data_IF_516760948930
#
_entry.id   IF_516760948930
#
_cell.length_a   1.000
_cell.length_b   1.000
_cell.length_c   1.000
_cell.angle_alpha   90.00
_cell.angle_beta   90.00
_cell.angle_gamma   90.00
#
_symmetry.space_group_name_H-M   'P 1'
#
loop_
_entity.id
_entity.type
_entity.pdbx_description
1 polymer ?
#
# COMPACT_ATOMS: atom_id res chain seq x y z
N UNK A 1 -17.83 7.48 -39.35
CA UNK A 1 -16.65 6.32 -38.64
C UNK A 1 -16.89 6.27 -37.06
N UNK A 2 -17.04 5.05 -36.83
CA UNK A 2 -17.66 4.79 -35.33
C UNK A 2 -16.27 4.27 -34.41
N UNK A 3 -16.21 5.07 -33.40
CA UNK A 3 -14.94 4.91 -32.80
C UNK A 3 -15.44 3.77 -31.58
N UNK A 4 -15.27 2.19 -32.40
CA UNK A 4 -15.67 0.99 -31.06
C UNK A 4 -15.28 1.35 -29.35
N UNK A 5 -16.32 1.32 -29.14
CA UNK A 5 -16.64 1.46 -27.80
C UNK A 5 -15.45 0.47 -26.73
N UNK A 6 -14.39 -0.22 -26.41
CA UNK A 6 -13.87 -1.02 -26.11
C UNK A 6 -14.35 -0.44 -24.80
N UNK A 7 -14.59 -2.06 -23.58
CA UNK A 7 -15.07 -2.16 -22.55
C UNK A 7 -13.85 -1.81 -21.95
N UNK A 8 -14.19 -0.50 -21.34
CA UNK A 8 -13.46 0.19 -19.95
C UNK A 8 -12.41 -1.26 -19.39
N UNK A 9 -11.19 -0.94 -19.19
CA UNK A 9 -10.40 -1.98 -18.55
C UNK A 9 -9.96 -1.67 -17.42
N UNK A 10 -10.58 -2.22 -16.23
CA UNK A 10 -10.47 -2.14 -14.58
C UNK A 10 -9.37 -1.87 -14.04
N UNK A 11 -9.19 -0.70 -14.45
CA UNK A 11 -7.24 -0.03 -14.10
C UNK A 11 -7.01 -0.33 -12.77
N UNK A 12 -6.80 -1.49 -12.29
CA UNK A 12 -5.45 -1.72 -11.20
C UNK A 12 -4.34 -1.76 -11.47
N UNK A 13 -4.33 -0.97 -12.54
CA UNK A 13 -2.86 -0.42 -12.39
C UNK A 13 -1.98 0.42 -11.32
N UNK A 14 -3.18 1.09 -10.45
CA UNK A 14 -2.72 2.32 -9.90
C UNK A 14 -1.34 2.24 -9.01
N UNK A 15 -1.08 0.98 -9.02
CA UNK A 15 0.59 1.56 -8.39
C UNK A 15 1.90 1.63 -9.12
N UNK A 16 1.92 1.66 -10.15
CA UNK A 16 3.12 2.21 -11.29
C UNK A 16 2.65 2.83 -12.35
N UNK A 17 3.34 3.82 -11.53
CA UNK A 17 4.06 4.80 -13.13
C UNK A 17 5.67 4.24 -12.63
N UNK A 18 6.09 3.22 -13.06
CA UNK A 18 7.67 3.13 -13.71
C UNK A 18 7.61 3.47 -14.75
N UNK A 19 7.87 4.91 -15.10
CA UNK A 19 8.63 5.20 -16.50
C UNK A 19 10.19 5.16 -16.06
N UNK A 20 10.37 3.89 -16.22
CA UNK A 20 11.98 3.24 -16.77
C UNK A 20 13.67 4.41 -16.14
N UNK A 21 13.03 4.54 -14.78
CA UNK A 21 14.04 5.23 -13.82
C UNK A 21 14.07 4.63 -12.50
N UNK A 22 15.22 4.13 -12.13
CA UNK A 22 15.61 3.46 -11.15
C UNK A 22 15.02 3.32 -9.80
N UNK A 23 13.94 2.42 -9.27
CA UNK A 23 13.31 2.57 -8.19
C UNK A 23 14.15 2.13 -7.44
N UNK A 24 14.38 2.84 -6.26
CA UNK A 24 15.46 2.97 -5.05
C UNK A 24 14.14 2.54 -3.29
N UNK A 25 14.70 1.60 -3.55
CA UNK A 25 14.34 0.77 -1.85
C UNK A 25 13.31 1.75 -1.17
N UNK A 26 12.06 1.02 -0.80
CA UNK A 26 11.57 1.29 0.50
C UNK A 26 11.94 0.45 1.84
N UNK A 27 12.99 0.99 2.41
CA UNK A 27 12.93 0.42 3.71
C UNK A 27 14.26 -1.05 3.51
N UNK A 28 15.43 -1.02 3.30
CA UNK A 28 16.27 -2.04 3.70
C UNK A 28 18.15 -1.08 4.01
N UNK A 29 18.09 -1.98 5.39
CA UNK A 29 19.32 -1.78 5.75
C UNK A 29 20.38 -2.32 5.26
N UNK A 30 21.05 -1.88 4.29
CA UNK A 30 22.51 -2.46 3.62
C UNK A 30 23.36 -1.26 3.44
N UNK A 31 24.00 -0.55 4.56
CA UNK A 31 25.41 0.31 4.52
C UNK A 31 26.17 -0.13 5.32
N UNK A 32 27.41 -0.51 5.16
CA UNK A 32 28.47 -0.46 5.42
C UNK A 32 28.74 1.13 6.44
N UNK A 33 28.16 2.03 5.89
CA UNK A 33 28.25 3.13 6.87
C UNK A 33 28.01 3.05 8.19
N UNK A 34 28.73 4.30 8.69
CA UNK A 34 28.54 4.42 10.16
C UNK A 34 26.81 4.69 10.61
N UNK A 35 26.34 4.53 11.61
CA UNK A 35 24.71 4.96 12.11
C UNK A 35 25.70 6.21 13.33
N UNK A 36 24.81 7.39 12.58
CA UNK A 36 25.40 8.56 13.44
C UNK A 36 23.81 9.41 14.00
N UNK A 37 23.96 9.66 15.53
CA UNK A 37 22.41 9.92 16.01
C UNK A 37 22.37 11.00 16.48
N UNK A 38 21.61 12.19 16.63
CA UNK A 38 21.43 13.33 16.64
C UNK A 38 20.47 13.48 17.75
N UNK A 39 20.73 14.59 18.75
CA UNK A 39 19.94 14.67 19.53
C UNK A 39 20.09 16.16 20.29
N UNK A 40 18.88 17.02 20.81
CA UNK A 40 18.48 18.64 20.81
C UNK A 40 18.85 18.56 22.65
N UNK A 41 18.24 17.52 23.46
CA UNK A 41 18.73 17.67 24.57
C UNK A 41 19.19 16.50 25.45
N UNK A 42 19.17 15.33 24.82
CA UNK A 42 20.12 14.27 25.26
C UNK A 42 20.61 12.93 24.75
N UNK A 43 21.78 12.37 24.89
CA UNK A 43 22.12 11.39 24.54
C UNK A 43 22.47 10.63 25.56
N UNK A 44 21.77 9.65 26.42
CA UNK A 44 21.83 8.96 27.23
C UNK A 44 22.37 7.23 26.94
N UNK A 45 23.29 6.77 27.52
CA UNK A 45 23.86 5.22 27.46
C UNK A 45 23.69 5.00 28.93
N UNK A 46 22.50 3.81 29.21
CA UNK A 46 22.37 2.93 30.09
C UNK A 46 22.78 1.78 30.25
N UNK A 47 24.02 1.48 30.52
CA UNK A 47 24.97 0.35 31.00
C UNK A 47 23.58 -1.01 31.36
N UNK A 48 23.22 -0.60 32.34
CA UNK A 48 22.38 -1.39 33.53
C UNK A 48 20.97 -1.87 32.59
N UNK A 49 19.88 -1.02 31.95
CA UNK A 49 18.97 -1.13 30.65
C UNK A 49 19.95 -1.73 29.58
N UNK A 50 20.75 -1.58 29.53
CA UNK A 50 21.25 -1.41 27.70
C UNK A 50 20.84 -0.89 27.11
N UNK A 51 20.92 -0.11 26.93
CA UNK A 51 19.92 1.05 25.99
C UNK A 51 21.09 2.20 25.46
N UNK A 52 20.37 2.60 24.64
CA UNK A 52 20.85 4.32 24.06
C UNK A 52 19.60 4.72 23.65
N UNK A 53 19.41 6.09 24.13
CA UNK A 53 18.46 6.87 24.14
C UNK A 53 18.27 8.56 23.63
N UNK A 54 18.11 8.74 22.63
CA UNK A 54 18.15 9.96 22.16
C UNK A 54 17.10 10.80 22.57
N UNK A 55 16.85 11.82 23.20
CA UNK A 55 15.67 12.79 22.98
C UNK A 55 15.56 14.23 22.83
N UNK A 56 14.78 14.75 22.10
CA UNK A 56 14.74 16.05 22.03
C UNK A 56 15.22 16.00 20.12
N UNK A 57 14.10 15.78 19.36
CA UNK A 57 14.07 15.83 17.79
C UNK A 57 15.59 14.62 17.84
N UNK A 58 15.35 13.51 18.28
CA UNK A 58 15.93 12.43 17.75
C UNK A 58 15.77 12.11 16.57
N UNK A 59 17.47 12.06 15.47
CA UNK A 59 17.14 11.79 14.77
C UNK A 59 18.57 10.90 14.98
N UNK A 60 18.44 9.64 13.82
CA UNK A 60 19.34 8.33 13.44
C UNK A 60 19.46 8.36 11.70
N UNK A 61 21.16 8.34 11.70
CA UNK A 61 20.72 8.33 9.75
C UNK A 61 22.14 7.47 9.30
N UNK A 62 21.52 5.72 8.69
CA UNK A 62 22.71 5.44 8.06
C UNK A 62 22.60 5.29 6.67
N UNK A 63 23.44 5.39 6.14
CA UNK A 63 23.44 5.91 4.85
C UNK A 63 22.50 6.74 4.23
N UNK A 64 21.50 6.33 3.36
CA UNK A 64 20.18 6.94 2.78
C UNK A 64 19.34 7.47 3.64
N UNK A 65 19.23 5.93 4.69
CA UNK A 65 18.14 6.22 5.58
C UNK A 65 18.02 7.20 6.46
N UNK A 66 17.18 7.69 6.94
CA UNK A 66 16.99 8.62 8.21
C UNK A 66 15.40 7.95 8.98
N UNK A 67 15.64 8.62 10.62
CA UNK A 67 14.69 8.03 10.96
C UNK A 67 14.56 9.03 12.04
N UNK A 68 13.50 10.16 12.16
CA UNK A 68 13.01 11.35 13.21
C UNK A 68 12.48 10.54 14.29
N UNK A 69 12.11 11.22 15.18
CA UNK A 69 10.61 11.02 15.98
C UNK A 69 11.78 11.73 17.55
N UNK A 70 10.34 12.49 18.68
CA UNK A 70 10.79 12.96 19.80
C UNK A 70 11.85 12.33 20.83
N UNK A 71 12.15 10.81 20.27
CA UNK A 71 12.50 9.93 21.50
C UNK A 71 13.37 8.84 20.18
N UNK A 72 14.37 8.36 20.49
CA UNK A 72 14.98 6.88 19.89
C UNK A 72 15.26 6.71 20.89
N UNK A 73 15.48 4.89 21.26
CA UNK A 73 15.42 4.22 21.99
C UNK A 73 16.26 3.05 20.93
N UNK A 74 17.91 2.48 21.46
CA UNK A 74 18.26 1.16 20.76
C UNK A 74 18.90 0.61 21.54
N UNK A 75 17.89 -0.78 21.86
CA UNK A 75 18.43 -2.14 22.89
C UNK A 75 19.72 -2.84 22.49
N UNK A 76 20.68 -2.91 23.28
CA UNK A 76 21.87 -3.54 22.61
C UNK A 76 22.13 -4.97 23.64
N UNK A 77 22.11 -5.86 23.05
CA UNK A 77 23.37 -7.19 23.26
C UNK A 77 24.47 -6.58 23.67
N UNK A 78 24.36 -6.90 25.07
CA UNK A 78 25.77 -6.48 25.98
C UNK A 78 27.25 -7.67 25.80
N UNK A 79 27.02 -8.11 24.46
CA UNK A 79 28.53 -9.18 24.09
C UNK A 79 29.48 -8.43 23.73
N UNK A 80 30.54 -9.06 23.47
CA UNK A 80 32.06 -8.50 23.21
C UNK A 80 31.92 -8.02 21.87
N UNK A 81 31.86 -6.67 21.37
CA UNK A 81 32.23 -6.59 20.24
C UNK A 81 33.28 -7.26 19.25
N UNK A 82 32.99 -8.58 18.23
CA UNK A 82 33.84 -9.23 17.60
C UNK A 82 34.44 -8.57 16.42
N UNK A 83 35.77 -7.79 17.11
CA UNK A 83 36.94 -6.71 16.53
C UNK A 83 37.68 -7.42 15.61
N UNK A 84 36.28 -6.91 14.54
CA UNK A 84 37.28 -6.63 12.87
C UNK A 84 36.69 -5.97 11.96
N UNK A 85 35.25 -5.47 12.55
CA UNK A 85 35.22 -3.99 12.12
C UNK A 85 34.16 -3.39 13.39
N UNK A 86 35.28 -2.87 14.10
CA UNK A 86 34.03 -2.02 15.27
C UNK A 86 33.31 -1.02 15.24
N UNK A 87 31.81 -1.21 15.27
CA UNK A 87 31.15 -0.56 15.22
C UNK A 87 29.93 -0.89 16.23
N UNK A 88 29.31 0.39 16.62
CA UNK A 88 27.61 0.39 17.47
C UNK A 88 26.65 -0.26 16.69
N UNK A 89 26.57 -1.21 15.49
CA UNK A 89 25.90 -1.60 14.84
C UNK A 89 25.62 -3.16 14.89
N UNK A 90 26.43 -4.18 15.17
CA UNK A 90 26.49 -5.40 15.35
C UNK A 90 25.92 -5.63 17.23
N UNK A 91 25.99 -4.59 17.89
CA UNK A 91 24.91 -5.13 19.08
C UNK A 91 23.35 -4.85 19.38
N UNK A 92 23.23 -4.22 18.57
CA UNK A 92 21.55 -3.46 18.23
C UNK A 92 20.43 -4.77 18.31
N UNK A 93 19.66 -5.22 18.78
CA UNK A 93 18.65 -5.77 19.04
C UNK A 93 17.44 -5.23 18.79
N UNK A 94 17.18 -3.88 18.97
CA UNK A 94 15.72 -3.21 18.69
C UNK A 94 15.90 -2.09 18.69
N UNK A 95 15.07 -1.19 17.94
CA UNK A 95 15.36 0.23 17.65
C UNK A 95 14.14 0.41 18.10
N UNK A 96 13.34 1.67 18.95
CA UNK A 96 11.97 2.05 18.99
C UNK A 96 11.92 3.78 19.40
N UNK A 97 11.40 4.18 18.12
CA UNK A 97 10.80 5.51 17.82
C UNK A 97 9.41 5.79 18.30
N UNK A 98 9.79 7.04 19.50
CA UNK A 98 8.46 7.20 19.94
C UNK A 98 8.25 9.03 19.25
N UNK A 99 7.50 9.30 18.93
CA UNK A 99 6.69 10.93 19.09
C UNK A 99 6.69 10.84 17.04
N UNK A 100 6.40 11.60 16.81
CA UNK A 100 6.60 12.42 15.27
C UNK A 100 7.52 11.60 14.34
N UNK A 101 6.90 10.28 14.23
CA UNK A 101 7.99 9.61 13.79
C UNK A 101 8.10 9.91 12.50
N UNK A 102 9.40 9.99 11.74
CA UNK A 102 9.12 9.63 9.91
C UNK A 102 10.06 9.59 9.81
N UNK A 103 10.64 8.55 8.99
CA UNK A 103 11.49 7.79 8.54
C UNK A 103 11.21 7.70 6.59
N UNK A 104 12.70 8.40 6.26
CA UNK A 104 13.01 8.71 5.30
C UNK A 104 13.66 7.98 4.64
N UNK A 105 13.36 7.28 3.56
CA UNK A 105 14.61 6.18 2.77
C UNK A 105 13.65 6.53 1.00
N UNK A 106 14.60 7.55 0.48
CA UNK A 106 13.99 8.21 -0.75
C UNK A 106 14.21 7.42 -1.98
N UNK A 107 12.78 7.42 -2.43
CA UNK A 107 12.21 8.45 -2.55
C UNK A 107 10.95 8.06 -1.63
N UNK A 108 10.68 7.71 -0.58
CA UNK A 108 9.74 7.12 -0.21
C UNK A 108 9.79 7.93 1.57
N UNK A 109 8.76 7.84 2.22
CA UNK A 109 8.87 9.18 3.28
C UNK A 109 7.38 8.32 4.00
N UNK A 110 7.81 7.09 5.36
CA UNK A 110 6.64 7.05 6.15
C UNK A 110 6.39 7.84 6.98
N UNK A 111 5.55 7.41 7.63
CA UNK A 111 5.02 8.59 9.17
C UNK A 111 4.25 7.71 10.21
N UNK A 112 4.57 7.97 11.59
CA UNK A 112 3.44 7.40 12.34
C UNK A 112 3.88 8.37 13.79
N UNK A 113 3.05 7.43 14.54
CA UNK A 113 3.52 8.33 16.11
C UNK A 113 4.78 7.67 17.15
N UNK A 114 4.77 6.24 16.30
CA UNK A 114 5.68 4.71 17.09
C UNK A 114 6.06 3.91 15.82
N UNK A 115 7.44 3.61 16.09
CA UNK A 115 8.19 2.95 15.00
C UNK A 115 9.00 2.20 16.07
N UNK A 116 8.55 0.94 15.73
CA UNK A 116 9.41 -0.62 16.59
C UNK A 116 10.45 -1.72 15.18
N UNK A 117 11.59 -1.44 15.26
CA UNK A 117 12.30 -2.31 14.48
C UNK A 117 12.91 -3.36 15.16
N UNK A 118 12.62 -4.86 14.98
CA UNK A 118 13.44 -5.78 15.95
C UNK A 118 14.25 -6.42 14.66
N UNK A 119 15.72 -6.55 15.16
CA UNK A 119 16.54 -6.91 14.23
C UNK A 119 16.86 -8.47 13.88
N UNK A 120 16.50 -8.66 15.22
CA UNK A 120 16.31 -10.39 15.18
C UNK A 120 15.19 -11.31 14.36
N UNK A 121 13.85 -10.69 14.19
CA UNK A 121 13.19 -11.39 13.37
C UNK A 121 12.76 -10.32 12.31
N UNK A 122 13.73 -9.07 12.23
CA UNK A 122 14.07 -8.34 10.98
C UNK A 122 12.29 -7.60 10.78
N UNK A 123 11.91 -7.41 11.57
CA UNK A 123 10.01 -6.88 11.37
C UNK A 123 10.55 -5.73 12.19
N UNK A 124 9.82 -4.58 10.95
CA UNK A 124 9.23 -3.28 11.39
C UNK A 124 7.89 -2.91 11.50
N UNK A 125 7.65 -2.28 12.59
CA UNK A 125 6.09 -1.74 12.98
C UNK A 125 5.90 -0.58 13.26
N UNK A 126 5.49 -0.25 12.45
CA UNK A 126 4.54 1.88 12.59
C UNK A 126 3.38 1.96 13.19
N UNK A 127 2.96 2.59 14.19
CA UNK A 127 1.68 2.69 14.78
C UNK A 127 1.05 4.19 14.77
N UNK A 128 -0.03 4.07 14.89
CA UNK A 128 -0.36 6.25 15.33
C UNK A 128 -1.39 6.36 14.88
N UNK A 129 -1.52 7.68 14.92
CA UNK A 129 -2.81 8.63 14.02
C UNK A 129 -2.42 8.70 12.40
N UNK A 130 -1.51 9.18 12.27
CA UNK A 130 -0.66 9.56 11.34
C UNK A 130 -0.21 8.54 10.27
N UNK A 131 -0.77 7.17 10.76
CA UNK A 131 0.00 6.03 9.36
C UNK A 131 -0.36 6.42 8.05
N UNK A 132 1.02 6.79 7.60
CA UNK A 132 1.47 7.16 5.99
C UNK A 132 2.53 6.38 5.51
N UNK A 133 2.59 6.33 4.36
CA UNK A 133 3.61 6.09 3.42
C UNK A 133 3.63 7.12 2.26
N UNK A 134 4.41 7.99 1.68
CA UNK A 134 4.14 8.72 0.42
C UNK A 134 6.02 8.54 -0.11
N UNK A 135 5.35 8.96 -1.76
CA UNK A 135 6.56 9.24 -2.36
C UNK A 135 6.00 10.81 -3.34
N UNK A 136 7.06 11.22 -4.29
CA UNK A 136 6.16 12.14 -4.77
C UNK A 136 4.83 11.97 -6.16
N UNK A 137 4.41 10.77 -5.89
CA UNK A 137 3.02 10.47 -6.87
C UNK A 137 2.01 9.83 -6.21
N UNK A 138 2.75 9.02 -4.56
CA UNK A 138 1.43 8.08 -4.45
C UNK A 138 1.34 8.23 -3.07
N UNK A 139 0.68 7.74 -2.19
CA UNK A 139 0.23 7.25 -0.88
C UNK A 139 -0.27 6.20 -0.79
N UNK A 140 -0.13 5.54 0.50
CA UNK A 140 -0.65 4.78 1.38
C UNK A 140 -0.74 4.55 2.86
N UNK A 141 -1.90 4.70 3.65
CA UNK A 141 -2.76 4.65 4.63
C UNK A 141 -3.09 3.85 5.22
N UNK A 142 -3.08 3.25 6.64
CA UNK A 142 -3.75 2.54 6.92
C UNK A 142 -3.95 3.46 8.65
N UNK A 143 -5.12 2.58 9.35
CA UNK A 143 -5.77 2.99 10.28
C UNK A 143 -4.97 1.88 11.83
N UNK A 144 -4.44 0.67 12.09
CA UNK A 144 -4.29 0.21 12.51
C UNK A 144 -2.98 -0.14 12.69
N UNK A 145 -2.12 -0.08 11.54
CA UNK A 145 -0.30 -0.70 11.86
C UNK A 145 0.19 -0.33 10.32
N UNK A 146 1.10 -0.43 9.82
CA UNK A 146 1.28 -1.03 8.66
C UNK A 146 3.09 -2.07 9.14
N UNK A 147 3.45 -2.77 8.35
CA UNK A 147 4.42 -3.62 8.60
C UNK A 147 5.50 -3.78 7.79
N UNK A 148 6.44 -4.11 7.96
CA UNK A 148 7.23 -4.47 6.74
C UNK A 148 8.32 -5.53 7.44
N UNK A 149 8.19 -6.64 7.16
CA UNK A 149 8.94 -8.53 6.82
C UNK A 149 10.02 -8.25 6.04
N UNK A 150 11.05 -7.94 6.64
CA UNK A 150 12.26 -8.18 5.34
C UNK A 150 12.39 -9.29 5.25
N UNK A 151 12.06 -10.29 5.99
CA UNK A 151 12.81 -11.96 5.80
C UNK A 151 11.81 -12.28 4.74
N UNK A 152 10.73 -11.62 4.78
CA UNK A 152 9.58 -12.06 3.54
C UNK A 152 9.73 -11.38 2.30
N UNK A 153 10.36 -10.27 2.17
CA UNK A 153 10.14 -8.90 1.67
C UNK A 153 8.69 -8.57 1.12
N UNK A 154 7.92 -8.26 2.63
CA UNK A 154 6.47 -8.10 2.58
C UNK A 154 6.26 -6.49 3.68
N UNK A 155 5.70 -5.89 3.11
CA UNK A 155 4.68 -4.65 3.43
C UNK A 155 3.37 -4.95 3.89
N UNK A 156 2.60 -4.75 4.91
CA UNK A 156 1.23 -5.18 5.18
C UNK A 156 0.52 -3.30 6.28
N UNK A 157 -0.13 -3.21 5.17
CA UNK A 157 -1.19 -1.98 5.54
C UNK A 157 -2.06 -2.24 6.15
N UNK A 158 -2.84 -2.47 7.36
CA UNK A 158 -3.84 -2.57 8.31
C UNK A 158 -4.59 -2.17 8.66
N UNK A 159 -6.06 -1.94 8.89
CA UNK A 159 -7.18 -1.17 9.14
C UNK A 159 -7.23 -0.10 7.84
N UNK A 160 -8.58 -0.28 7.12
CA UNK A 160 -8.73 0.73 6.23
C UNK A 160 -7.57 1.05 5.13
N UNK A 161 -6.76 -0.09 4.68
CA UNK A 161 -5.82 0.66 3.96
C UNK A 161 -6.14 1.26 2.88
N UNK A 162 -5.45 2.73 2.89
CA UNK A 162 -5.90 2.88 1.18
C UNK A 162 -4.68 3.28 0.42
N UNK A 163 -4.45 3.14 -0.54
CA UNK A 163 -3.56 3.43 -1.57
C UNK A 163 -4.08 4.35 -2.84
N UNK A 164 -3.30 5.56 -2.65
CA UNK A 164 -3.63 6.40 -3.38
C UNK A 164 -2.87 6.95 -4.93
N UNK A 165 -3.11 7.61 -5.79
CA UNK A 165 -2.42 7.90 -6.92
C UNK A 165 -2.99 9.47 -7.64
N UNK A 166 -2.87 10.25 -7.48
CA UNK A 166 -3.72 11.42 -8.53
C UNK A 166 -5.16 10.95 -7.70
N UNK A 167 -5.60 11.28 -8.66
CA UNK A 167 -7.37 11.07 -8.92
C UNK A 167 -7.81 9.03 -8.64
N UNK A 168 -6.76 8.64 -8.37
CA UNK A 168 -6.95 7.12 -8.02
C UNK A 168 -6.83 6.31 -6.89
N UNK A 169 -7.82 5.84 -6.59
CA UNK A 169 -7.67 5.06 -4.99
C UNK A 169 -7.84 3.48 -5.10
N UNK A 170 -6.78 2.37 -4.69
CA UNK A 170 -7.45 1.44 -3.51
C UNK A 170 -7.27 1.14 -2.49
N UNK A 171 -8.91 0.89 -1.95
CA UNK A 171 -9.16 1.00 -0.84
C UNK A 171 -9.41 -0.67 -0.04
N UNK A 172 -9.22 -1.33 0.68
CA UNK A 172 -9.48 -3.14 1.47
C UNK A 172 -9.52 -2.45 3.00
N UNK A 173 -9.41 -3.47 3.83
CA UNK A 173 -9.11 -3.85 5.04
C UNK A 173 -7.61 -3.96 5.52
N UNK A 174 -7.13 -5.03 4.66
CA UNK A 174 -5.75 -4.69 4.43
C UNK A 174 -4.85 -4.87 3.18
N UNK A 175 -3.86 -4.60 2.69
CA UNK A 175 -3.29 -3.89 1.42
C UNK A 175 -1.73 -5.49 2.24
N UNK A 176 -1.66 -5.89 0.99
CA UNK A 176 -0.55 -6.24 1.34
C UNK A 176 0.54 -6.20 0.12
N UNK A 177 2.04 -5.94 -0.24
CA UNK A 177 2.66 -5.96 -0.98
C UNK A 177 3.83 -6.90 -1.13
N UNK A 178 3.91 -7.43 -1.85
CA UNK A 178 5.29 -8.33 -2.16
C UNK A 178 6.24 -7.69 -2.58
N UNK A 179 7.16 -8.35 -2.97
CA UNK A 179 8.71 -7.65 -3.34
C UNK A 179 9.43 -8.89 -3.43
N UNK A 180 10.18 -8.67 -4.71
CA UNK A 180 11.35 -9.50 -5.05
C UNK A 180 12.60 -8.31 -4.47
N UNK A 181 13.85 -9.12 -3.72
CA UNK A 181 15.05 -8.44 -3.56
C UNK A 181 15.70 -8.92 -4.42
N UNK A 182 16.60 -7.38 -5.30
CA UNK A 182 17.58 -7.95 -6.23
C UNK A 182 18.85 -7.75 -5.31
N UNK A 183 20.06 -8.00 -6.13
CA UNK A 183 21.25 -8.20 -5.77
C UNK A 183 22.18 -7.06 -5.14
N UNK A 184 21.65 -6.09 -5.08
CA UNK A 184 21.97 -4.73 -4.65
C UNK A 184 21.01 -4.29 -3.61
N UNK A 185 20.11 -5.16 -3.09
CA UNK A 185 19.20 -4.51 -2.05
C UNK A 185 18.01 -4.07 -2.80
N UNK A 186 17.70 -3.76 -3.84
CA UNK A 186 16.41 -3.07 -4.76
C UNK A 186 15.49 -4.47 -4.47
N UNK A 187 14.18 -3.01 -4.13
CA UNK A 187 12.96 -4.33 -3.74
C UNK A 187 12.24 -3.62 -5.07
N UNK A 188 11.77 -4.45 -6.36
CA UNK A 188 10.64 -4.53 -7.47
C UNK A 188 9.98 -5.24 -6.51
N UNK A 189 8.58 -4.37 -6.72
CA UNK A 189 7.37 -4.73 -6.12
C UNK A 189 6.68 -5.75 -7.62
N UNK A 190 6.30 -7.01 -6.93
CA UNK A 190 5.93 -8.21 -7.93
C UNK A 190 4.14 -8.09 -7.91
N UNK A 191 3.52 -8.10 -6.48
CA UNK A 191 2.58 -8.31 -6.29
C UNK A 191 1.67 -7.63 -5.56
N UNK A 192 0.44 -7.44 -5.32
CA UNK A 192 -0.85 -6.69 -4.53
C UNK A 192 -1.68 -7.83 -4.34
N UNK A 193 -1.66 -7.97 -2.84
CA UNK A 193 -2.80 -8.55 -3.01
C UNK A 193 -3.64 -7.81 -2.17
N UNK A 194 -5.17 -7.35 -1.91
CA UNK A 194 -5.94 -6.68 -1.14
C UNK A 194 -7.53 -7.67 -0.59
N UNK A 195 -7.18 -7.61 0.71
CA UNK A 195 -8.13 -8.47 1.27
C UNK A 195 -9.43 -7.79 1.68
N UNK A 196 -10.42 -7.84 1.91
CA UNK A 196 -11.87 -7.90 2.20
C UNK A 196 -11.92 -6.17 2.27
N UNK A 197 -13.39 -6.04 1.59
CA UNK A 197 -14.07 -4.81 1.04
C UNK A 197 -13.62 -4.14 0.15
N UNK A 198 -12.76 -4.86 -0.52
CA UNK A 198 -11.99 -4.01 -1.98
C UNK A 198 -12.81 -3.36 -2.67
N UNK A 199 -12.61 -1.77 -2.80
CA UNK A 199 -12.95 -0.84 -3.58
C UNK A 199 -11.87 -0.28 -4.35
N UNK A 200 -11.89 -0.32 -5.68
CA UNK A 200 -11.11 0.26 -6.60
C UNK A 200 -12.17 1.60 -7.41
N UNK A 201 -11.52 2.42 -6.85
CA UNK A 201 -12.08 3.98 -7.73
C UNK A 201 -10.68 5.29 -8.72
N UNK A 202 -11.34 5.24 -10.12
CA UNK A 202 -10.80 5.60 -10.99
C UNK A 202 -11.42 6.91 -10.71
N UNK A 203 -10.84 7.60 -12.05
CA UNK A 203 -11.45 8.63 -13.04
C UNK A 203 -12.57 8.65 -13.74
N UNK A 204 -12.83 7.07 -13.92
CA UNK A 204 -13.32 6.88 -14.72
C UNK A 204 -14.84 5.58 -14.61
N UNK A 205 -14.35 4.96 -13.00
CA UNK A 205 -15.45 4.31 -13.07
C UNK A 205 -14.78 3.41 -11.61
N UNK A 206 -16.06 2.95 -10.48
CA UNK A 206 -15.51 2.53 -9.32
C UNK A 206 -15.94 1.03 -9.36
N UNK A 207 -14.87 0.56 -8.51
CA UNK A 207 -15.06 -1.10 -8.67
C UNK A 207 -14.94 -1.89 -6.97
N UNK A 208 -16.21 -2.80 -7.01
CA UNK A 208 -16.09 -3.39 -5.26
C UNK A 208 -15.92 -4.92 -5.58
N UNK A 209 -15.29 -5.27 -4.99
CA UNK A 209 -14.99 -6.64 -4.59
C UNK A 209 -14.65 -7.42 -3.53
N UNK A 210 -14.98 -8.51 -2.80
CA UNK A 210 -14.57 -9.01 -1.60
C UNK A 210 -12.59 -9.38 -1.56
N UNK A 211 -12.05 -9.67 -2.77
CA UNK A 211 -10.68 -9.56 -2.48
C UNK A 211 -9.82 -9.27 -3.93
N UNK A 212 -8.95 -8.81 -4.34
CA UNK A 212 -7.83 -8.22 -4.88
C UNK A 212 -6.33 -8.71 -5.22
N UNK A 213 -6.33 -9.43 -6.49
CA UNK A 213 -4.69 -9.35 -6.35
C UNK A 213 -3.86 -9.03 -7.89
N UNK A 214 -3.32 -8.18 -8.10
CA UNK A 214 -2.20 -7.49 -8.64
C UNK A 214 -1.29 -7.88 -8.83
N UNK A 215 -0.73 -9.13 -10.55
CA UNK A 215 0.26 -9.77 -10.61
C UNK A 215 1.33 -8.48 -11.70
N UNK A 216 2.24 -7.73 -10.94
CA UNK A 216 3.12 -6.61 -11.73
C UNK A 216 3.80 -7.38 -12.97
N UNK A 217 4.28 -8.82 -12.59
CA UNK A 217 4.76 -8.69 -14.14
C UNK A 217 4.22 -9.11 -14.94
N UNK A 218 3.34 -9.84 -14.71
CA UNK A 218 1.68 -10.36 -15.41
C UNK A 218 1.01 -9.28 -16.17
N UNK A 219 1.04 -7.93 -15.54
CA UNK A 219 0.25 -6.90 -15.63
C UNK A 219 -0.84 -7.10 -15.32
N UNK A 220 -1.56 -8.26 -14.93
CA UNK A 220 -3.00 -8.80 -14.45
C UNK A 220 -3.17 -8.09 -13.17
N UNK A 221 -4.77 -8.07 -13.24
CA UNK A 221 -5.09 -7.76 -11.89
C UNK A 221 -6.71 -8.98 -11.86
N UNK A 222 -6.92 -9.24 -10.65
CA UNK A 222 -7.95 -10.51 -10.80
C UNK A 222 -9.27 -9.61 -9.50
N UNK A 223 -9.89 -9.38 -10.00
CA UNK A 223 -10.94 -8.94 -8.51
C UNK A 223 -12.34 -10.50 -8.14
N UNK A 224 -12.22 -10.94 -7.37
CA UNK A 224 -13.09 -11.67 -6.67
C UNK A 224 -14.36 -11.44 -5.73
N UNK A 225 -15.42 -11.78 -6.00
CA UNK A 225 -16.77 -12.24 -5.08
C UNK A 225 -17.29 -10.90 -5.24
N UNK A 226 -18.59 -11.14 -5.52
CA UNK A 226 -19.53 -9.70 -5.82
C UNK A 226 -19.19 -8.76 -6.49
N UNK A 227 -18.05 -8.83 -7.93
CA UNK A 227 -17.64 -7.85 -8.41
C UNK A 227 -18.56 -6.90 -9.09
N UNK A 228 -18.66 -5.87 -8.41
CA UNK A 228 -19.13 -4.65 -9.24
C UNK A 228 -18.48 -3.65 -9.66
N UNK A 229 -19.21 -3.07 -11.07
CA UNK A 229 -18.21 -2.07 -11.78
C UNK A 229 -19.40 -1.10 -12.03
N UNK A 230 -19.21 -0.13 -11.78
CA UNK A 230 -19.91 1.07 -11.82
C UNK A 230 -19.13 2.28 -12.68
N UNK A 231 -20.13 2.47 -14.17
CA UNK A 231 -19.01 3.68 -15.03
C UNK A 231 -20.14 4.68 -15.23
N UNK A 232 -20.29 5.50 -14.72
CA UNK A 232 -21.39 6.73 -15.04
C UNK A 232 -22.38 6.29 -14.46
N UNK A 233 -23.40 5.60 -15.43
CA UNK A 233 -24.80 5.49 -15.43
C UNK A 233 -24.68 3.73 -15.30
N UNK A 234 -23.66 3.49 -15.83
CA UNK A 234 -23.60 1.91 -16.30
C UNK A 234 -23.45 0.93 -15.47
N UNK A 235 -23.94 -0.32 -15.06
CA UNK A 235 -23.11 -1.22 -13.96
C UNK A 235 -23.14 -2.34 -14.73
N UNK A 236 -22.17 -3.16 -14.38
CA UNK A 236 -21.53 -4.71 -14.52
C UNK A 236 -21.41 -5.03 -13.23
N UNK A 237 -22.06 -6.71 -13.18
CA UNK A 237 -22.03 -7.56 -11.75
C UNK A 237 -21.51 -8.79 -12.29
N UNK A 238 -20.76 -9.65 -11.22
CA UNK A 238 -20.50 -10.74 -11.69
C UNK A 238 -19.57 -11.19 -10.47
N UNK A 239 -18.64 -12.34 -10.65
CA UNK A 239 -18.09 -12.95 -9.32
C UNK A 239 -16.23 -12.71 -9.50
N UNK A 240 -15.68 -12.36 -10.83
CA UNK A 240 -14.26 -12.87 -10.85
C UNK A 240 -14.42 -11.90 -12.14
N UNK A 241 -13.40 -10.57 -11.95
CA UNK A 241 -13.20 -9.55 -13.17
C UNK A 241 -11.80 -9.86 -12.92
N UNK A 242 -11.31 -9.94 -14.62
CA UNK A 242 -10.16 -10.02 -14.91
C UNK A 242 -9.41 -8.47 -15.48
N UNK A 243 -8.16 -8.10 -15.55
CA UNK A 243 -7.63 -7.42 -15.89
C UNK A 243 -6.56 -8.06 -16.67
N UNK A 244 -6.18 -7.43 -18.12
CA UNK A 244 -4.78 -7.36 -18.71
C UNK A 244 -4.06 -5.60 -18.77
N UNK A 245 -3.21 -5.35 -18.28
CA UNK A 245 -3.21 -3.65 -17.93
C UNK A 245 -2.18 -3.92 -18.97
N UNK A 246 -1.58 -4.46 -19.95
CA UNK A 246 -0.57 -4.55 -21.42
C UNK A 246 -1.79 -4.39 -22.25
N UNK A 247 -2.59 -5.23 -22.22
CA UNK A 247 -3.49 -5.51 -23.60
C UNK A 247 -4.88 -4.22 -23.40
N UNK A 248 -5.26 -3.43 -22.30
CA UNK A 248 -6.55 -2.90 -21.92
C UNK A 248 -7.45 -3.68 -22.09
N UNK A 249 -7.26 -5.07 -22.05
CA UNK A 249 -8.68 -6.04 -22.08
C UNK A 249 -9.03 -6.64 -20.53
N UNK A 250 -10.92 -6.17 -20.39
CA UNK A 250 -11.19 -6.53 -19.33
C UNK A 250 -12.35 -7.84 -19.48
N UNK A 251 -12.32 -8.63 -18.56
CA UNK A 251 -13.30 -9.94 -18.59
C UNK A 251 -13.83 -9.91 -17.27
N UNK A 252 -15.54 -9.92 -17.56
CA UNK A 252 -16.12 -10.11 -16.30
C UNK A 252 -16.77 -11.58 -16.11
N UNK A 253 -17.03 -12.43 -15.48
CA UNK A 253 -17.21 -13.62 -14.95
C UNK A 253 -18.22 -13.97 -13.98
N UNK A 254 -19.36 -14.95 -14.36
CA UNK A 254 -20.12 -15.50 -13.30
C UNK A 254 -20.01 -17.16 -13.39
N UNK A 255 -20.53 -17.73 -12.18
CA UNK A 255 -20.20 -19.03 -11.48
C UNK A 255 -21.57 -19.20 -10.62
N UNK A 256 -22.22 -19.17 -10.94
CA UNK A 256 -23.78 -19.67 -10.01
C UNK A 256 -23.69 -20.54 -9.00
N UNK A 257 -24.44 -20.37 -8.23
CA UNK A 257 -25.14 -19.11 -7.42
C UNK A 257 -24.93 -19.00 -6.12
N UNK A 258 -25.19 -17.72 -5.38
CA UNK A 258 -25.96 -17.42 -4.44
C UNK A 258 -26.14 -16.39 -3.82
N UNK A 259 -27.97 -15.52 -3.70
CA UNK A 259 -28.56 -14.79 -2.30
C UNK A 259 -27.48 -15.00 -1.32
N UNK A 260 -26.99 -13.00 -0.93
CA UNK A 260 -26.96 -12.77 -0.06
C UNK A 260 -27.59 -11.00 -0.04
N UNK A 261 -27.31 -10.46 1.15
CA UNK A 261 -27.74 -9.30 0.66
C UNK A 261 -26.32 -8.45 -0.02
N UNK A 262 -26.89 -7.36 -0.92
CA UNK A 262 -26.09 -6.44 -1.31
C UNK A 262 -25.32 -5.06 -0.62
N UNK A 263 -24.51 -4.79 -0.93
CA UNK A 263 -23.63 -4.07 0.31
C UNK A 263 -24.17 -2.74 -0.90
N UNK A 264 -24.80 -1.60 -0.43
CA UNK A 264 -25.11 -0.31 -1.59
C UNK A 264 -23.69 0.21 -1.60
N UNK A 265 -23.17 0.61 -2.69
CA UNK A 265 -22.29 1.47 -2.96
C UNK A 265 -21.97 2.88 -2.61
N UNK A 266 -21.73 3.48 -1.43
CA UNK A 266 -21.95 5.08 -1.35
C UNK A 266 -20.99 5.85 -2.15
N UNK A 267 -21.48 6.69 -3.22
CA UNK A 267 -20.89 7.95 -3.94
C UNK A 267 -20.90 8.99 -3.38
N UNK A 268 -20.13 9.40 -2.60
CA UNK A 268 -19.76 10.56 -1.91
C UNK A 268 -20.84 11.07 -1.40
N UNK A 269 -20.76 10.02 -0.05
CA UNK A 269 -21.96 9.82 0.55
C UNK A 269 -23.29 9.55 0.28
N UNK A 270 -24.03 9.63 -1.03
CA UNK A 270 -25.36 9.46 -1.45
C UNK A 270 -25.13 7.30 -1.86
N UNK A 271 -25.69 6.78 -1.25
CA UNK A 271 -26.15 5.58 -1.23
C UNK A 271 -26.46 5.05 -2.36
N UNK A 272 -25.66 4.67 -3.66
CA UNK A 272 -26.62 4.12 -4.99
C UNK A 272 -27.09 2.80 -5.03
N UNK A 273 -27.75 2.45 -4.92
CA UNK A 273 -28.33 1.19 -5.09
C UNK A 273 -28.18 0.21 -6.46
N UNK A 274 -27.72 -0.93 -6.31
CA UNK A 274 -28.33 -2.04 -7.32
C UNK A 274 -29.26 -1.65 -8.26
N UNK A 275 -29.28 -1.82 -9.44
CA UNK A 275 -30.84 -2.40 -9.61
C UNK A 275 -30.89 -3.55 -9.88
N UNK A 276 -32.58 -4.03 -9.60
CA UNK A 276 -32.85 -4.84 -8.94
C UNK A 276 -32.51 -6.44 -9.20
N UNK A 277 -31.83 -7.30 -8.80
CA UNK A 277 -31.34 -9.04 -9.34
C UNK A 277 -32.44 -9.14 -10.93
N UNK A 278 -31.59 -9.88 -11.24
CA UNK A 278 -32.18 -10.99 -12.15
C UNK A 278 -31.14 -11.97 -11.75
N UNK A 279 -31.36 -12.94 -11.71
CA UNK A 279 -31.37 -14.13 -10.70
C UNK A 279 -30.73 -15.51 -11.97
N UNK A 280 -29.48 -15.70 -12.05
CA UNK A 280 -29.13 -17.41 -12.11
C UNK A 280 -27.98 -17.57 -12.49
N UNK A 281 -26.82 -16.76 -12.16
CA UNK A 281 -25.25 -16.45 -12.10
C UNK A 281 -24.51 -16.47 -12.91
N UNK A 282 -25.20 -16.03 -14.39
CA UNK A 282 -24.56 -15.07 -14.90
C UNK A 282 -23.92 -13.90 -15.01
N UNK A 283 -23.27 -13.01 -15.88
CA UNK A 283 -22.35 -12.36 -16.09
C UNK A 283 -23.91 -10.85 -16.07
N UNK A 284 -23.89 -9.94 -15.42
CA UNK A 284 -25.03 -8.76 -15.81
C UNK A 284 -24.30 -7.60 -16.50
N UNK A 285 -24.41 -6.99 -17.01
CA UNK A 285 -24.29 -5.82 -17.93
C UNK A 285 -25.29 -4.63 -17.91
N UNK A 286 -25.83 -3.27 -17.62
CA UNK A 286 -27.10 -2.61 -18.09
C UNK A 286 -26.63 -1.57 -18.42
N UNK A 287 -26.25 -1.09 -18.92
CA UNK A 287 -26.17 0.39 -20.19
C UNK A 287 -26.55 1.04 -20.35
N UNK A 288 -26.74 2.17 -20.36
CA UNK A 288 -27.99 3.65 -20.66
C UNK A 288 -27.31 3.88 -21.67
N UNK A 289 -28.55 4.20 -22.34
CA UNK A 289 -27.91 5.00 -24.07
C UNK A 289 -27.95 6.39 -23.49
N UNK A 290 -26.60 7.19 -24.05
CA UNK A 290 -26.59 8.78 -24.11
C UNK A 290 -27.56 9.37 -24.77
N UNK A 291 -28.54 10.14 -23.86
CA UNK A 291 -29.51 10.92 -23.72
C UNK A 291 -28.96 12.02 -25.26
N UNK A 292 -29.92 11.89 -26.34
CA UNK A 292 -29.69 12.98 -27.24
C UNK A 292 -29.71 14.24 -26.77
N UNK A 293 -28.67 14.88 -27.38
CA UNK A 293 -29.06 16.67 -26.36
C UNK A 293 -30.00 16.77 -27.44
N UNK A 294 -31.07 17.26 -26.98
CA UNK A 294 -32.46 17.73 -27.54
C UNK A 294 -31.47 19.49 -27.66
N UNK A 295 -30.97 19.70 -28.33
CA UNK A 295 -31.12 21.19 -29.15
C UNK A 295 -32.01 21.59 -28.98
N UNK A 296 -32.68 21.96 -28.22
CA UNK A 296 -33.83 23.43 -28.23
C UNK A 296 -33.47 24.27 -29.19
N UNK A 297 -33.26 24.45 -30.24
CA UNK A 297 -33.49 25.76 -31.36
C UNK A 297 -34.28 26.91 -30.53
N UNK A 298 -33.99 28.05 -30.47
CA UNK A 298 -34.91 29.00 -29.27
C UNK A 298 -35.95 29.31 -30.44
#
# INVERSE_FOLDING_TARGET
MMKHQTLAALTLAMLMGISGANAQTPIQNNSDAPVEIFADSTLEWNRVQKTYTARGNAIARQGKMQVKSDTLTAHYSGGQANSSTGGLGSSIEKMTANGNVEITSAPYTAFGDKAVYDIASGMATLTGSNLRIETPTESLSAQEKIEFDTAKNRLSAIGNATASRGTDSLMSDNLVAHFAGGSDGAMTLQRIVADSAVTVKTARETVTGDSGVYDVAAGKATLRGKVRILQGENWLEGTRAEVDLKTGVSKLFGDAPRDAARPSLTINGVATPPPAPVGDGRVRGVFYPKKKETTQTP
#
